data_IF_518538731233
#
_entry.id   IF_518538731233
#
_cell.length_a   1.000
_cell.length_b   1.000
_cell.length_c   1.000
_cell.angle_alpha   90.00
_cell.angle_beta   90.00
_cell.angle_gamma   90.00
#
_symmetry.space_group_name_H-M   'P 1'
#
loop_
_entity.id
_entity.type
_entity.pdbx_description
1 polymer ?
#
# COMPACT_ATOMS: atom_id res chain seq x y z
N UNK A 1 10.87 -42.68 -26.41
CA UNK A 1 10.57 -41.84 -25.54
C UNK A 1 10.25 -40.56 -26.30
N UNK A 2 8.66 -40.03 -25.95
CA UNK A 2 8.50 -38.80 -26.39
C UNK A 2 9.99 -37.58 -26.03
N UNK A 3 9.93 -37.10 -26.94
CA UNK A 3 11.52 -35.52 -27.04
C UNK A 3 10.43 -34.84 -25.84
N UNK A 4 11.64 -34.29 -24.83
CA UNK A 4 11.03 -33.48 -23.68
C UNK A 4 10.45 -31.71 -24.15
N UNK A 5 9.34 -31.90 -24.02
CA UNK A 5 8.79 -30.66 -24.10
C UNK A 5 9.70 -29.23 -24.27
N UNK A 6 9.89 -28.41 -25.22
CA UNK A 6 11.25 -27.59 -24.73
C UNK A 6 10.85 -26.74 -24.10
N UNK A 7 11.39 -26.33 -23.20
CA UNK A 7 11.45 -25.42 -22.07
C UNK A 7 10.76 -23.84 -22.81
N UNK A 8 9.42 -23.61 -22.33
CA UNK A 8 9.02 -21.76 -22.67
C UNK A 8 10.65 -21.34 -22.27
N UNK A 9 11.33 -20.21 -23.37
CA UNK A 9 12.21 -19.30 -22.69
C UNK A 9 11.73 -18.23 -23.29
N UNK A 10 12.43 -16.89 -22.20
CA UNK A 10 11.69 -15.60 -22.75
C UNK A 10 13.34 -14.93 -22.11
N UNK A 11 13.01 -14.03 -22.94
CA UNK A 11 14.54 -12.87 -22.60
C UNK A 11 14.24 -11.78 -21.20
N UNK A 12 13.06 -11.60 -20.90
CA UNK A 12 12.96 -11.22 -19.66
C UNK A 12 11.83 -11.77 -18.85
N UNK A 13 11.37 -12.29 -17.68
CA UNK A 13 10.70 -12.77 -16.80
C UNK A 13 10.27 -11.76 -15.97
N UNK A 14 9.15 -11.14 -15.31
CA UNK A 14 8.47 -10.21 -14.16
C UNK A 14 7.46 -11.21 -13.52
N UNK A 15 8.18 -11.30 -12.06
CA UNK A 15 7.03 -11.98 -11.29
C UNK A 15 6.38 -10.16 -10.35
N UNK A 16 4.78 -10.31 -10.48
CA UNK A 16 4.25 -9.15 -10.59
C UNK A 16 3.62 -8.59 -11.33
N UNK A 17 2.55 -8.47 -11.54
CA UNK A 17 1.37 -7.75 -12.10
C UNK A 17 0.83 -6.81 -12.08
N UNK A 18 1.59 -6.25 -10.97
CA UNK A 18 1.15 -4.82 -9.99
C UNK A 18 1.85 -3.33 -10.85
N UNK A 19 1.80 -2.07 -10.25
CA UNK A 19 2.60 -0.49 -10.85
C UNK A 19 3.27 -0.62 -11.10
N UNK A 20 4.61 -1.87 -10.12
CA UNK A 20 5.79 -1.81 -10.61
C UNK A 20 6.13 -2.78 -12.29
N UNK A 21 5.60 -4.09 -11.57
CA UNK A 21 5.78 -5.05 -12.92
C UNK A 21 5.58 -4.02 -14.05
N UNK A 22 3.92 -3.43 -14.25
CA UNK A 22 3.66 -2.95 -15.35
C UNK A 22 4.43 -1.88 -15.73
N UNK A 23 4.81 -1.00 -15.37
CA UNK A 23 5.65 0.12 -15.34
C UNK A 23 7.27 -0.10 -15.99
N UNK A 24 7.81 -1.66 -15.21
CA UNK A 24 8.92 -1.71 -15.71
C UNK A 24 8.95 -2.47 -17.18
N UNK A 25 7.77 -3.27 -17.30
CA UNK A 25 7.47 -3.66 -18.61
C UNK A 25 7.48 -3.03 -19.79
N UNK A 26 6.39 -2.23 -19.52
CA UNK A 26 6.16 -0.58 -20.17
C UNK A 26 7.83 0.08 -21.06
N UNK A 27 8.90 0.34 -20.02
CA UNK A 27 10.19 0.87 -20.34
C UNK A 27 10.75 -0.13 -20.64
N UNK A 28 11.29 -1.22 -20.85
CA UNK A 28 11.37 -2.07 -20.91
C UNK A 28 11.27 -2.29 -22.72
N UNK A 29 9.97 -2.96 -22.80
CA UNK A 29 9.71 -2.88 -24.00
C UNK A 29 9.53 -1.78 -25.32
N UNK A 30 10.03 -0.45 -24.65
CA UNK A 30 9.99 0.71 -25.54
C UNK A 30 11.36 0.42 -25.16
N UNK A 31 12.43 0.17 -24.69
CA UNK A 31 13.69 -0.11 -25.17
C UNK A 31 14.59 -0.97 -25.62
N UNK A 32 13.36 -1.97 -25.72
CA UNK A 32 13.80 -3.48 -25.94
C UNK A 32 12.67 -4.07 -27.08
N UNK A 33 12.39 -3.30 -28.09
CA UNK A 33 11.30 -3.53 -28.59
C UNK A 33 10.90 -5.26 -29.52
N UNK A 34 11.95 -6.00 -29.75
CA UNK A 34 12.10 -7.50 -30.15
C UNK A 34 12.19 -8.34 -29.01
N UNK A 35 12.13 -8.00 -27.88
CA UNK A 35 12.50 -8.84 -26.86
C UNK A 35 11.29 -9.57 -26.45
N UNK A 36 11.02 -10.67 -26.11
CA UNK A 36 9.87 -11.49 -25.60
C UNK A 36 10.02 -11.40 -23.80
N UNK A 37 9.23 -11.13 -23.53
CA UNK A 37 8.48 -10.51 -22.25
C UNK A 37 7.53 -11.12 -21.78
N UNK A 38 7.70 -11.84 -20.66
CA UNK A 38 6.37 -12.23 -19.76
C UNK A 38 6.12 -12.17 -18.19
N UNK A 39 4.90 -12.08 -17.82
CA UNK A 39 4.72 -11.57 -16.47
C UNK A 39 3.95 -12.48 -15.90
N UNK A 40 4.58 -12.43 -14.45
CA UNK A 40 3.65 -13.87 -14.10
C UNK A 40 2.99 -13.15 -13.01
N UNK A 41 1.68 -13.56 -12.34
CA UNK A 41 1.09 -12.97 -11.15
C UNK A 41 0.05 -14.25 -10.95
N UNK A 42 0.15 -14.40 -8.92
CA UNK A 42 -0.62 -15.19 -8.66
C UNK A 42 -1.71 -14.92 -8.49
N UNK A 43 -2.11 -13.61 -8.17
CA UNK A 43 -3.53 -13.01 -8.38
C UNK A 43 -4.09 -13.41 -10.00
N UNK A 44 -5.32 -13.41 -9.81
CA UNK A 44 -6.88 -13.87 -11.00
C UNK A 44 -6.98 -12.84 -12.01
N UNK A 45 -6.36 -11.65 -11.59
CA UNK A 45 -6.40 -10.33 -12.40
C UNK A 45 -5.09 -9.39 -12.53
N UNK A 46 -4.84 -8.85 -13.23
CA UNK A 46 -3.90 -7.85 -13.68
C UNK A 46 -4.11 -6.74 -12.22
N UNK A 47 -3.31 -6.30 -11.69
CA UNK A 47 -3.35 -5.35 -10.52
C UNK A 47 -2.54 -5.38 -9.50
N UNK A 48 -1.93 -6.45 -8.82
CA UNK A 48 -1.30 -7.14 -7.37
C UNK A 48 -2.51 -6.43 -6.25
N UNK A 49 -2.03 -5.96 -5.48
CA UNK A 49 -2.80 -5.32 -4.23
C UNK A 49 -3.91 -5.04 -4.88
N UNK A 50 -4.18 -3.99 -6.26
CA UNK A 50 -5.36 -4.07 -6.82
C UNK A 50 -6.05 -5.03 -7.35
N UNK A 51 -5.41 -6.17 -7.43
CA UNK A 51 -6.39 -7.58 -8.24
C UNK A 51 -7.58 -7.13 -7.94
N UNK A 52 -8.62 -7.95 -8.63
CA UNK A 52 -10.40 -8.18 -8.47
C UNK A 52 -10.15 -8.61 -7.19
N UNK A 53 -9.85 -9.65 -6.61
CA UNK A 53 -9.67 -10.53 -5.56
C UNK A 53 -9.47 -9.98 -4.10
N UNK A 54 -8.46 -8.46 -4.56
CA UNK A 54 -8.17 -7.91 -3.20
C UNK A 54 -8.87 -6.76 -3.15
N UNK A 55 -10.47 -6.57 -3.26
CA UNK A 55 -10.77 -5.11 -2.92
C UNK A 55 -11.91 -5.73 -2.69
N UNK A 56 -12.34 -4.39 -1.33
CA UNK A 56 -13.60 -4.60 -0.58
C UNK A 56 -13.81 -3.35 -0.31
N UNK A 57 -15.76 -3.48 0.12
CA UNK A 57 -16.14 -2.27 -0.28
C UNK A 57 -15.83 -0.86 0.66
N UNK A 58 -15.63 0.11 -0.39
CA UNK A 58 -15.21 1.47 0.36
C UNK A 58 -13.86 1.48 0.56
N UNK A 59 -12.80 0.23 -0.11
CA UNK A 59 -11.32 0.96 -0.38
C UNK A 59 -11.29 2.05 -1.56
N UNK A 60 -10.03 2.85 -0.90
CA UNK A 60 -9.89 4.26 -1.93
C UNK A 60 -8.07 3.91 -1.84
N UNK A 61 -7.58 4.44 -2.55
CA UNK A 61 -6.27 4.82 -2.38
C UNK A 61 -6.18 5.90 -1.06
N UNK A 62 -4.72 5.97 -0.41
CA UNK A 62 -4.11 6.60 0.46
C UNK A 62 -3.85 8.13 0.15
N UNK A 63 -3.24 8.24 -1.26
CA UNK A 63 -3.10 9.03 -2.37
C UNK A 63 -4.26 9.63 -3.03
N UNK A 64 -3.97 11.13 -3.10
CA UNK A 64 -5.08 12.14 -4.12
C UNK A 64 -4.91 11.90 -5.30
N UNK A 65 -5.97 11.75 -6.40
CA UNK A 65 -5.86 12.04 -7.76
C UNK A 65 -4.76 12.99 -7.80
N UNK A 66 -3.66 12.54 -9.33
CA UNK A 66 -2.24 13.58 -9.38
C UNK A 66 -1.34 13.31 -8.81
N UNK A 67 -1.28 12.21 -7.66
CA UNK A 67 -0.02 12.10 -6.94
C UNK A 67 -0.07 10.29 -6.99
N UNK A 68 -0.92 9.74 -7.40
CA UNK A 68 -0.92 8.44 -7.10
C UNK A 68 -0.86 7.82 -8.85
N UNK A 69 -0.76 7.92 -9.82
CA UNK A 69 -1.03 7.51 -11.56
C UNK A 69 0.19 8.07 -12.08
N UNK A 70 0.92 7.45 -13.23
CA UNK A 70 1.44 6.57 -13.78
C UNK A 70 2.05 8.34 -14.13
N UNK A 71 3.02 8.71 -14.86
CA UNK A 71 3.42 9.92 -15.17
C UNK A 71 3.09 10.63 -16.63
N UNK A 72 2.86 8.79 -17.60
CA UNK A 72 3.06 8.81 -19.33
C UNK A 72 1.23 8.46 -18.75
N UNK A 73 0.43 7.83 -17.85
CA UNK A 73 -0.86 7.68 -18.37
C UNK A 73 -1.47 8.30 -17.10
N UNK A 74 -2.17 9.47 -17.50
CA UNK A 74 -2.55 9.92 -15.83
C UNK A 74 -4.32 9.62 -16.26
N UNK A 75 -4.60 9.62 -15.16
CA UNK A 75 -6.16 9.51 -14.53
C UNK A 75 -6.85 10.82 -14.26
N UNK A 76 -6.58 11.69 -14.34
CA UNK A 76 -6.78 13.68 -13.69
C UNK A 76 -7.43 13.78 -15.18
N UNK A 77 -8.88 13.97 -15.09
CA UNK A 77 -8.89 14.69 -16.39
C UNK A 77 -9.46 13.75 -18.00
N UNK A 78 -8.94 12.56 -17.38
CA UNK A 78 -9.03 11.38 -18.65
C UNK A 78 -10.86 10.66 -18.31
N UNK A 79 -11.11 11.01 -19.37
CA UNK A 79 -12.74 10.38 -19.89
C UNK A 79 -12.62 8.87 -19.69
N UNK A 80 -11.79 8.02 -19.02
CA UNK A 80 -12.42 6.79 -19.25
C UNK A 80 -12.11 6.61 -17.55
N UNK A 81 -12.20 8.10 -16.54
CA UNK A 81 -12.52 7.79 -15.30
C UNK A 81 -13.14 9.29 -15.00
N UNK A 82 -14.25 9.16 -15.48
CA UNK A 82 -14.67 10.37 -14.72
C UNK A 82 -15.25 10.62 -13.45
N UNK A 83 -14.97 9.70 -12.65
CA UNK A 83 -15.40 9.57 -10.89
C UNK A 83 -13.78 10.22 -10.54
N UNK A 84 -13.25 10.61 -10.98
CA UNK A 84 -11.52 10.83 -10.48
C UNK A 84 -11.83 12.12 -10.78
N UNK A 85 -11.37 12.74 -9.81
CA UNK A 85 -11.88 14.18 -9.21
C UNK A 85 -10.31 14.79 -8.75
N UNK A 86 -9.67 16.19 -9.12
CA UNK A 86 -8.70 16.38 -7.95
C UNK A 86 -8.51 16.29 -6.79
N UNK A 87 -7.70 16.64 -5.88
CA UNK A 87 -7.66 16.59 -4.31
C UNK A 87 -8.22 15.22 -3.71
N UNK A 88 -9.31 13.87 -4.51
CA UNK A 88 -9.77 13.47 -3.92
C UNK A 88 -9.38 12.24 -3.60
N UNK A 89 -9.33 11.13 -3.00
CA UNK A 89 -8.84 9.72 -3.05
C UNK A 89 -9.64 8.80 -3.93
N UNK A 90 -9.16 8.20 -4.84
CA UNK A 90 -9.24 7.45 -6.25
C UNK A 90 -10.07 5.74 -5.58
N UNK A 91 -10.75 5.54 -6.00
CA UNK A 91 -11.78 4.43 -5.74
C UNK A 91 -11.03 3.04 -5.84
N UNK A 92 -10.68 1.41 -5.13
CA UNK A 92 -10.05 0.91 -5.82
C UNK A 92 -10.29 0.08 -7.28
N UNK A 93 -12.14 0.26 -7.50
CA UNK A 93 -11.96 -0.42 -8.70
C UNK A 93 -11.55 0.77 -9.76
N UNK A 94 -11.78 1.91 -9.80
CA UNK A 94 -10.94 2.84 -10.71
C UNK A 94 -9.35 2.44 -10.99
N UNK A 95 -8.57 2.30 -9.76
CA UNK A 95 -7.49 1.87 -9.64
C UNK A 95 -7.05 0.53 -10.47
N UNK A 96 -8.59 -0.48 -10.17
CA UNK A 96 -7.64 -2.03 -10.79
C UNK A 96 -8.20 -1.74 -12.21
N UNK A 97 -9.04 -0.86 -12.72
CA UNK A 97 -9.53 -0.26 -14.30
C UNK A 97 -8.01 0.04 -14.61
N UNK A 98 -7.70 0.98 -14.05
CA UNK A 98 -6.31 2.00 -14.56
C UNK A 98 -5.37 0.93 -14.85
N UNK A 99 -5.30 0.04 -13.93
CA UNK A 99 -3.59 -0.87 -14.09
C UNK A 99 -4.38 -1.59 -15.45
N UNK A 100 -5.49 -2.35 -15.66
CA UNK A 100 -5.81 -3.12 -16.98
C UNK A 100 -5.66 -2.47 -18.35
N UNK A 101 -6.26 -1.46 -18.04
CA UNK A 101 -6.10 -0.27 -19.35
C UNK A 101 -5.21 0.26 -19.54
N UNK A 102 -3.77 0.34 -18.80
CA UNK A 102 -2.95 0.70 -18.89
C UNK A 102 -1.92 -0.43 -19.47
N UNK A 103 -2.32 -1.85 -18.71
CA UNK A 103 -1.70 -2.73 -19.58
C UNK A 103 -1.87 -3.02 -21.06
N UNK A 104 -2.98 -2.33 -21.51
CA UNK A 104 -3.85 -2.61 -22.35
C UNK A 104 -3.09 -1.45 -23.33
N UNK A 105 -3.34 -0.68 -23.08
CA UNK A 105 -2.64 0.82 -23.67
C UNK A 105 -0.98 0.51 -24.38
N UNK A 106 -0.33 -0.20 -23.34
CA UNK A 106 1.12 -0.37 -23.41
C UNK A 106 1.58 -1.71 -24.36
N UNK A 107 0.43 -2.63 -24.85
CA UNK A 107 0.43 -3.72 -25.56
C UNK A 107 1.02 -4.64 -24.55
N UNK A 108 0.67 -5.31 -23.07
CA UNK A 108 1.25 -5.85 -22.14
C UNK A 108 0.19 -7.05 -21.91
N UNK A 109 -1.41 -6.71 -22.05
CA UNK A 109 -2.14 -7.45 -21.71
C UNK A 109 -1.74 -8.65 -22.14
N UNK A 110 -1.52 -8.93 -23.59
CA UNK A 110 -1.08 -10.56 -23.92
C UNK A 110 0.08 -10.91 -23.67
N UNK A 111 0.90 -10.44 -22.39
CA UNK A 111 2.25 -10.59 -22.08
C UNK A 111 2.05 -10.97 -20.52
N UNK A 112 0.89 -10.83 -19.85
CA UNK A 112 0.86 -11.26 -18.60
C UNK A 112 -0.50 -12.76 -18.70
N UNK A 113 0.06 -13.48 -17.21
CA UNK A 113 -0.84 -14.64 -16.96
C UNK A 113 -1.03 -14.68 -15.52
N UNK A 114 -1.76 -14.37 -15.35
CA UNK A 114 -2.36 -14.20 -13.89
C UNK A 114 -3.06 -15.40 -13.71
N UNK A 115 -3.41 -16.03 -12.20
CA UNK A 115 -3.41 -17.37 -11.57
C UNK A 115 -1.89 -18.00 -11.59
N UNK A 116 -0.71 -17.34 -11.74
CA UNK A 116 0.56 -18.24 -11.57
C UNK A 116 1.04 -17.85 -10.78
N UNK A 117 1.70 -18.45 -9.51
CA UNK A 117 2.49 -18.59 -8.67
C UNK A 117 3.66 -19.08 -8.96
N UNK A 118 4.92 -18.35 -8.91
CA UNK A 118 6.50 -18.50 -9.27
C UNK A 118 6.91 -19.04 -7.45
N UNK A 119 7.44 -20.24 -7.53
CA UNK A 119 7.28 -20.85 -6.15
C UNK A 119 8.82 -21.09 -6.01
N UNK A 120 9.69 -21.07 -6.96
CA UNK A 120 11.72 -21.20 -7.18
C UNK A 120 11.97 -20.48 -8.34
N UNK A 121 13.36 -19.99 -7.97
CA UNK A 121 13.93 -19.61 -9.23
C UNK A 121 15.61 -20.19 -8.95
N UNK A 122 15.69 -20.77 -9.85
CA UNK A 122 17.47 -21.70 -9.48
C UNK A 122 18.21 -20.73 -10.47
N UNK A 123 19.41 -19.88 -10.56
CA UNK A 123 20.17 -19.39 -11.07
C UNK A 123 20.98 -20.39 -11.94
N UNK A 124 20.91 -19.76 -13.05
CA UNK A 124 22.28 -20.53 -14.02
C UNK A 124 23.25 -20.14 -13.99
N UNK A 125 23.91 -18.76 -13.48
CA UNK A 125 24.79 -17.93 -13.55
C UNK A 125 24.55 -17.35 -14.95
N UNK A 126 25.38 -17.21 -15.80
CA UNK A 126 25.51 -16.93 -17.43
C UNK A 126 24.33 -17.23 -18.51
N UNK A 127 23.45 -18.39 -18.13
CA UNK A 127 22.48 -19.11 -19.32
C UNK A 127 21.41 -18.10 -18.36
N UNK A 128 21.29 -17.52 -17.65
CA UNK A 128 20.33 -16.80 -16.63
C UNK A 128 19.18 -17.94 -15.48
N UNK A 129 17.78 -17.77 -15.76
CA UNK A 129 16.99 -18.26 -14.48
C UNK A 129 16.11 -19.77 -15.05
N UNK A 130 16.16 -20.69 -14.00
CA UNK A 130 14.81 -21.03 -14.63
C UNK A 130 13.70 -21.08 -12.95
N UNK A 131 12.92 -20.68 -13.76
CA UNK A 131 11.11 -20.65 -12.55
C UNK A 131 10.34 -21.65 -12.65
N UNK A 132 9.95 -22.39 -11.44
CA UNK A 132 8.95 -23.16 -11.23
C UNK A 132 7.94 -22.31 -11.05
N UNK A 133 6.66 -22.59 -11.69
CA UNK A 133 5.78 -21.63 -11.75
C UNK A 133 4.18 -23.14 -11.35
N UNK A 134 3.45 -22.61 -10.12
CA UNK A 134 2.38 -23.33 -9.97
C UNK A 134 1.07 -22.30 -10.47
N UNK A 135 -0.17 -23.11 -10.41
CA UNK A 135 -1.50 -23.13 -11.09
C UNK A 135 -1.91 -22.59 -9.83
N UNK A 136 -2.24 -21.50 -9.56
CA UNK A 136 -3.33 -21.20 -8.28
C UNK A 136 -4.92 -21.41 -8.40
N UNK A 137 -5.24 -22.14 -7.97
CA UNK A 137 -6.94 -22.89 -7.95
C UNK A 137 -7.82 -21.78 -8.02
N UNK A 138 -8.76 -21.64 -8.39
CA UNK A 138 -10.05 -20.36 -8.15
C UNK A 138 -10.44 -20.33 -6.49
N UNK A 139 -9.86 -20.95 -5.60
CA UNK A 139 -9.82 -20.88 -4.34
C UNK A 139 -8.22 -20.10 -3.98
N UNK A 140 -8.24 -19.03 -3.61
CA UNK A 140 -7.02 -18.04 -3.07
C UNK A 140 -6.98 -18.24 -1.13
N UNK A 141 -7.11 -19.82 -0.80
CA UNK A 141 -6.65 -19.88 0.84
C UNK A 141 -5.86 -20.37 0.83
N UNK A 142 -4.70 -19.57 1.41
CA UNK A 142 -3.24 -20.96 2.20
C UNK A 142 -3.60 -22.40 3.14
N UNK A 143 -5.05 -22.49 2.68
CA UNK A 143 -5.33 -24.24 3.14
C UNK A 143 -4.72 -24.71 2.00
N UNK A 144 -3.91 -25.77 2.32
CA UNK A 144 -3.69 -26.94 1.55
C UNK A 144 -4.73 -27.52 1.31
N UNK A 145 -5.43 -27.81 0.27
CA UNK A 145 -6.36 -28.57 -0.25
C UNK A 145 -5.57 -30.09 -0.43
N UNK A 146 -5.13 -30.67 0.76
CA UNK A 146 -4.67 -31.93 0.68
C UNK A 146 -5.54 -32.77 -0.01
N UNK A 147 -3.86 -33.16 -1.13
CA UNK A 147 -4.12 -34.40 -2.23
C UNK A 147 -4.53 -33.80 -3.63
N UNK A 148 -4.42 -32.62 -4.18
CA UNK A 148 -4.65 -31.94 -5.44
C UNK A 148 -2.51 -31.70 -5.80
N UNK A 149 -2.67 -32.94 -6.83
CA UNK A 149 -1.52 -32.79 -7.68
C UNK A 149 -1.07 -31.34 -8.23
N UNK A 150 -0.19 -30.53 -7.58
CA UNK A 150 -0.06 -28.78 -8.60
C UNK A 150 0.83 -29.00 -9.30
N UNK A 151 0.09 -28.77 -10.62
CA UNK A 151 1.11 -28.86 -11.87
C UNK A 151 2.14 -27.49 -11.81
N UNK A 152 3.07 -27.98 -12.01
CA UNK A 152 4.36 -27.10 -12.09
C UNK A 152 4.66 -26.99 -13.45
N UNK A 153 4.84 -25.83 -13.98
CA UNK A 153 5.75 -25.73 -15.00
C UNK A 153 6.63 -25.04 -15.05
N UNK A 154 7.98 -25.44 -15.35
CA UNK A 154 8.99 -24.45 -15.93
C UNK A 154 9.32 -23.45 -17.20
N UNK A 155 9.86 -22.57 -16.60
CA UNK A 155 9.82 -21.37 -17.34
C UNK A 155 11.71 -21.00 -17.67
N UNK A 156 12.20 -20.94 -18.58
CA UNK A 156 13.78 -20.23 -18.50
C UNK A 156 13.56 -18.43 -19.09
N UNK A 157 14.46 -18.06 -18.24
CA UNK A 157 14.42 -16.85 -18.50
C UNK A 157 15.85 -15.77 -18.07
N UNK A 158 16.04 -15.42 -19.63
CA UNK A 158 17.94 -15.03 -19.41
C UNK A 158 17.40 -13.62 -18.21
N UNK A 159 16.96 -12.37 -18.04
CA UNK A 159 16.64 -11.79 -16.77
C UNK A 159 15.13 -11.96 -16.24
N UNK A 160 15.85 -12.49 -14.65
CA UNK A 160 14.73 -12.39 -13.82
C UNK A 160 13.95 -11.25 -12.97
N UNK A 161 13.43 -10.43 -12.89
CA UNK A 161 13.12 -9.24 -12.13
C UNK A 161 11.44 -10.05 -11.34
N UNK A 162 12.40 -9.05 -9.79
CA UNK A 162 10.82 -9.60 -8.87
C UNK A 162 10.25 -8.37 -8.66
N UNK A 163 9.19 -8.27 -8.78
CA UNK A 163 7.91 -7.25 -8.35
C UNK A 163 7.01 -7.56 -7.69
N UNK A 164 7.01 -8.50 -6.80
CA UNK A 164 6.33 -9.12 -6.04
C UNK A 164 5.85 -8.22 -4.94
N UNK A 165 6.21 -6.80 -4.33
CA UNK A 165 5.02 -6.30 -3.40
C UNK A 165 5.74 -7.08 -1.76
N UNK A 166 5.16 -5.73 -0.57
CA UNK A 166 5.63 -6.24 0.04
C UNK A 166 4.14 -6.85 1.28
N UNK A 167 2.80 -6.69 0.68
CA UNK A 167 1.86 -6.18 1.21
C UNK A 167 1.30 -7.87 1.18
N UNK A 168 1.28 -8.43 -0.07
CA UNK A 168 0.82 -10.00 -0.49
C UNK A 168 0.73 -11.13 0.21
N UNK A 169 1.65 -11.69 1.15
CA UNK A 169 1.43 -12.24 1.97
C UNK A 169 1.05 -11.92 3.21
N UNK A 170 -0.01 -12.27 3.87
CA UNK A 170 -0.72 -12.45 4.98
C UNK A 170 0.13 -12.92 6.26
N UNK A 171 -0.18 -12.49 7.50
CA UNK A 171 0.54 -13.88 8.56
C UNK A 171 -0.38 -14.09 9.38
N UNK A 172 -0.20 -15.04 9.11
CA UNK A 172 -1.29 -16.57 9.79
C UNK A 172 -1.82 -16.18 11.01
N UNK A 173 -3.49 -16.26 11.19
CA UNK A 173 -3.96 -15.46 12.08
C UNK A 173 -3.26 -16.18 13.51
N UNK A 174 -2.61 -17.78 13.37
CA UNK A 174 -2.17 -18.67 14.23
C UNK A 174 -0.68 -18.06 14.60
N UNK A 175 -0.05 -17.21 14.30
CA UNK A 175 1.22 -16.32 14.19
C UNK A 175 1.07 -15.18 15.12
N UNK A 176 -0.60 -14.92 15.39
CA UNK A 176 -0.71 -13.59 16.29
C UNK A 176 -1.72 -14.01 17.32
N UNK A 177 -2.32 -15.14 17.43
CA UNK A 177 -2.77 -16.01 18.55
C UNK A 177 -2.11 -16.46 19.44
N UNK A 178 -1.09 -15.60 19.45
CA UNK A 178 0.15 -16.94 20.53
C UNK A 178 -0.55 -16.34 22.12
N UNK A 179 -1.40 -17.09 22.68
CA UNK A 179 -1.66 -17.16 23.87
C UNK A 179 -1.03 -18.72 24.43
N UNK A 180 -0.02 -18.84 24.82
CA UNK A 180 0.56 -19.73 25.13
C UNK A 180 -0.40 -20.64 26.03
N UNK A 181 -1.10 -20.26 26.73
CA UNK A 181 -2.28 -20.75 27.49
C UNK A 181 -4.38 -20.78 27.53
N UNK A 182 -4.61 -20.85 26.19
CA UNK A 182 -5.91 -20.73 25.51
C UNK A 182 -6.41 -21.50 24.95
N UNK A 183 -7.01 -22.23 25.13
CA UNK A 183 -7.92 -22.98 24.47
C UNK A 183 -8.44 -21.74 23.25
N UNK A 184 -7.82 -22.14 22.23
CA UNK A 184 -8.44 -21.73 21.07
C UNK A 184 -9.48 -22.45 20.48
N UNK A 185 -9.98 -23.59 20.79
CA UNK A 185 -11.32 -23.58 20.46
C UNK A 185 -12.58 -23.67 20.92
N UNK A 186 -12.44 -22.81 21.91
CA UNK A 186 -13.38 -22.37 22.23
C UNK A 186 -14.10 -21.11 21.56
N UNK A 187 -13.31 -20.70 20.47
CA UNK A 187 -13.93 -19.73 19.43
C UNK A 187 -14.20 -20.34 18.57
N UNK A 188 -15.29 -20.43 17.96
CA UNK A 188 -16.01 -21.44 16.80
C UNK A 188 -16.34 -19.99 15.63
N UNK A 189 -15.91 -18.87 15.82
CA UNK A 189 -16.56 -17.41 15.03
C UNK A 189 -15.48 -17.80 13.71
N UNK A 190 -15.50 -17.41 12.94
CA UNK A 190 -14.60 -17.23 11.42
C UNK A 190 -13.75 -16.21 11.95
N UNK A 191 -12.48 -16.56 11.31
CA UNK A 191 -11.37 -15.69 11.77
C UNK A 191 -10.70 -15.70 10.00
N UNK A 192 -10.07 -14.35 9.74
CA UNK A 192 -9.66 -13.99 8.01
C UNK A 192 -9.14 -13.15 8.23
N UNK A 193 -8.05 -12.85 7.50
CA UNK A 193 -6.90 -11.43 7.22
C UNK A 193 -7.74 -10.79 6.86
N UNK A 194 -7.50 -9.40 6.28
CA UNK A 194 -8.06 -8.00 6.04
C UNK A 194 -8.20 -8.36 4.12
N UNK A 195 -6.94 -9.73 3.79
CA UNK A 195 -6.62 -9.30 2.51
C UNK A 195 -7.99 -10.25 1.94
N UNK A 196 -8.75 -10.48 2.78
CA UNK A 196 -9.79 -11.84 2.52
C UNK A 196 -11.12 -11.04 2.75
N UNK A 197 -11.31 -9.77 3.44
CA UNK A 197 -12.42 -8.79 3.97
C UNK A 197 -13.64 -8.68 2.79
N UNK A 198 -12.98 -8.54 1.42
CA UNK A 198 -13.98 -8.13 0.13
C UNK A 198 -14.61 -9.70 -0.15
N UNK A 199 -14.32 -10.66 0.10
CA UNK A 199 -14.86 -12.16 0.10
C UNK A 199 -15.84 -12.43 0.97
N UNK A 200 -15.61 -12.14 2.36
CA UNK A 200 -16.80 -12.04 3.69
C UNK A 200 -17.89 -10.98 3.62
N UNK A 201 -17.38 -9.45 3.02
CA UNK A 201 -18.14 -8.45 3.23
C UNK A 201 -18.19 -7.84 1.75
N UNK A 202 -19.06 -8.34 1.34
CA UNK A 202 -19.07 -7.96 -0.02
C UNK A 202 -19.92 -6.53 -0.63
N UNK A 203 -19.62 -5.57 -1.48
CA UNK A 203 -20.22 -4.21 -1.51
C UNK A 203 -21.71 -4.08 -2.03
N UNK A 204 -22.38 -5.25 -2.60
CA UNK A 204 -23.79 -5.72 -2.79
C UNK A 204 -24.09 -6.84 -2.26
N UNK A 205 -25.48 -6.31 -1.12
CA UNK A 205 -26.66 -7.80 -0.89
C UNK A 205 -26.37 -8.45 -2.30
N UNK A 206 -26.19 -9.75 -2.59
CA UNK A 206 -26.44 -10.89 -3.71
C UNK A 206 -27.86 -10.69 -3.65
N UNK A 207 -28.18 -10.62 -5.43
CA UNK A 207 -29.14 -10.57 -5.71
C UNK A 207 -30.42 -11.35 -5.01
N UNK A 208 -29.25 -12.66 -4.41
CA UNK A 208 -30.61 -13.42 -4.08
C UNK A 208 -31.20 -13.41 -2.71
N UNK A 209 -30.95 -11.96 -2.20
CA UNK A 209 -31.16 -11.70 -0.99
C UNK A 209 -32.51 -10.83 -1.00
N UNK A 210 -32.88 -10.66 -2.14
CA UNK A 210 -34.76 -9.91 -1.81
C UNK A 210 -35.57 -10.46 -1.44
N UNK A 211 -35.73 -10.71 0.00
CA UNK A 211 -36.55 -11.38 0.75
C UNK A 211 -36.76 -10.75 2.02
N UNK A 212 -37.38 -9.60 2.30
CA UNK A 212 -38.18 -9.65 3.36
C UNK A 212 -37.23 -9.36 5.12
N UNK A 213 -35.84 -9.94 5.23
CA UNK A 213 -35.42 -10.28 6.41
C UNK A 213 -34.68 -9.39 6.87
N UNK A 214 -33.89 -8.29 6.38
CA UNK A 214 -33.21 -7.28 6.40
C UNK A 214 -33.26 -6.18 7.80
N UNK A 215 -34.59 -7.05 8.44
CA UNK A 215 -35.58 -6.55 10.07
C UNK A 215 -34.70 -7.63 10.91
N UNK A 216 -34.18 -8.23 10.64
CA UNK A 216 -33.77 -9.40 11.79
C UNK A 216 -32.54 -9.68 11.49
N UNK A 217 -31.62 -9.28 10.91
CA UNK A 217 -30.13 -9.68 11.01
C UNK A 217 -29.57 -9.61 12.50
N UNK A 218 -29.16 -10.35 12.87
CA UNK A 218 -28.22 -9.99 14.55
C UNK A 218 -27.64 -9.68 14.18
N UNK A 219 -26.99 -8.15 15.20
CA UNK A 219 -25.88 -7.51 14.97
C UNK A 219 -24.80 -8.48 15.76
N UNK A 220 -23.70 -8.75 14.81
CA UNK A 220 -22.74 -8.93 15.27
C UNK A 220 -21.77 -8.18 16.12
N UNK A 221 -20.56 -8.74 16.92
CA UNK A 221 -19.41 -8.36 17.44
C UNK A 221 -18.17 -8.55 16.79
N UNK A 222 -17.85 -7.67 16.05
CA UNK A 222 -16.53 -7.76 15.06
C UNK A 222 -15.24 -7.25 16.14
N UNK A 223 -14.10 -8.38 16.27
CA UNK A 223 -13.07 -8.03 17.13
C UNK A 223 -11.84 -7.67 15.74
N UNK A 224 -11.48 -6.34 15.88
CA UNK A 224 -10.61 -6.31 14.89
C UNK A 224 -8.95 -6.03 15.56
N UNK A 225 -8.15 -6.97 14.98
CA UNK A 225 -6.81 -7.06 15.69
C UNK A 225 -5.44 -5.94 14.62
N UNK A 226 -4.94 -5.49 15.45
CA UNK A 226 -4.33 -4.09 14.73
C UNK A 226 -4.99 -2.98 14.68
N UNK A 227 -4.09 -1.41 14.71
CA UNK A 227 -5.10 0.04 14.52
C UNK A 227 -3.92 0.89 13.16
N UNK A 228 -3.89 -0.65 12.14
CA UNK A 228 -3.54 0.45 10.76
C UNK A 228 -4.86 0.77 10.09
N UNK A 229 -4.29 1.58 8.79
CA UNK A 229 -5.63 1.90 7.85
C UNK A 229 -6.35 0.96 7.39
N UNK A 230 -6.27 -0.31 7.06
CA UNK A 230 -7.01 -1.26 6.52
C UNK A 230 -7.89 -2.04 8.46
N UNK A 231 -7.31 -1.94 8.98
CA UNK A 231 -8.04 -2.18 10.20
C UNK A 231 -9.00 -1.11 10.49
N UNK A 232 -8.66 0.69 10.61
CA UNK A 232 -9.79 1.52 9.94
C UNK A 232 -11.00 1.43 9.54
N UNK A 233 -10.60 0.81 8.15
CA UNK A 233 -11.34 0.64 7.16
C UNK A 233 -12.53 -0.50 7.45
N UNK A 234 -12.26 -1.48 7.61
CA UNK A 234 -13.06 -2.65 8.77
C UNK A 234 -13.58 -2.03 9.77
N UNK A 235 -13.36 -0.82 10.50
CA UNK A 235 -13.75 -0.88 11.68
C UNK A 235 -14.77 0.48 10.93
N UNK A 236 -14.87 0.87 10.44
CA UNK A 236 -15.30 2.17 9.94
C UNK A 236 -16.71 1.32 8.83
N UNK A 237 -16.28 0.40 8.07
CA UNK A 237 -17.22 -0.59 7.46
C UNK A 237 -18.27 -1.25 8.60
N UNK A 238 -17.84 -2.11 9.50
CA UNK A 238 -18.70 -2.68 10.17
C UNK A 238 -19.44 -2.16 11.28
N UNK A 239 -18.88 -0.55 11.42
CA UNK A 239 -19.71 0.02 12.53
C UNK A 239 -20.94 1.03 11.92
N UNK A 240 -20.07 1.43 10.75
CA UNK A 240 -21.16 2.44 10.07
C UNK A 240 -21.99 1.79 9.26
N UNK A 241 -21.90 1.16 8.06
CA UNK A 241 -22.73 0.22 7.48
C UNK A 241 -23.23 -0.72 7.41
N UNK A 242 -22.66 -1.69 8.39
CA UNK A 242 -23.15 -3.29 8.67
C UNK A 242 -24.21 -2.54 10.15
N UNK A 243 -23.77 -1.50 11.04
CA UNK A 243 -24.33 -1.43 12.17
C UNK A 243 -23.79 -2.55 13.30
N UNK A 244 -22.63 -3.28 12.87
CA UNK A 244 -22.02 -4.22 13.68
C UNK A 244 -21.52 -3.50 15.01
N UNK A 245 -21.56 -4.32 16.64
CA UNK A 245 -20.59 -3.76 16.89
C UNK A 245 -19.26 -3.88 17.19
N UNK A 246 -18.27 -3.06 17.22
CA UNK A 246 -16.53 -3.37 16.90
C UNK A 246 -16.03 -3.27 18.28
N UNK A 247 -14.82 -3.90 18.34
CA UNK A 247 -13.99 -3.85 19.17
C UNK A 247 -12.80 -3.96 18.46
N UNK A 248 -12.16 -2.83 18.88
CA UNK A 248 -10.85 -2.48 18.15
C UNK A 248 -9.90 -2.83 19.13
N UNK A 249 -9.16 -3.83 18.85
CA UNK A 249 -8.03 -4.07 19.84
C UNK A 249 -6.84 -3.68 19.10
N UNK A 250 -5.96 -2.85 20.30
CA UNK A 250 -4.42 -3.03 19.95
C UNK A 250 -3.39 -2.90 20.82
N UNK A 251 -2.66 -4.52 20.41
CA UNK A 251 -1.77 -5.12 21.36
C UNK A 251 -0.71 -4.21 22.06
N UNK A 252 0.24 -3.83 23.12
CA UNK A 252 0.78 -3.36 23.70
C UNK A 252 1.96 -3.88 22.80
N UNK A 253 2.71 -5.34 22.64
CA UNK A 253 3.60 -5.42 21.78
C UNK A 253 3.91 -5.59 20.63
N UNK A 254 2.87 -4.63 20.13
CA UNK A 254 2.93 -4.28 18.66
C UNK A 254 3.13 -2.72 18.44
N UNK A 255 3.26 -2.25 17.33
CA UNK A 255 3.58 -0.45 16.62
C UNK A 255 3.05 0.22 17.09
N UNK A 256 1.69 0.16 18.03
CA UNK A 256 0.98 1.37 18.24
C UNK A 256 -0.15 1.65 16.89
N UNK A 257 -0.91 2.77 17.36
CA UNK A 257 -1.89 2.95 16.19
C UNK A 257 -1.28 3.94 14.98
N UNK A 258 -1.76 3.70 13.93
CA UNK A 258 -1.55 4.01 12.55
C UNK A 258 -1.51 5.92 12.44
N UNK A 259 -0.54 6.44 12.44
CA UNK A 259 -0.55 8.23 12.22
C UNK A 259 -1.95 8.03 10.65
N UNK A 260 -2.99 7.99 11.63
CA UNK A 260 -4.04 8.51 10.42
C UNK A 260 -4.33 9.87 10.55
N UNK A 261 -3.86 10.98 9.25
CA UNK A 261 -3.99 12.08 9.25
C UNK A 261 -5.29 12.62 8.86
N UNK A 262 -5.86 14.07 8.25
CA UNK A 262 -6.86 14.28 7.58
C UNK A 262 -5.92 14.34 6.22
N UNK A 263 -6.64 14.18 5.44
CA UNK A 263 -6.15 14.91 3.97
C UNK A 263 -5.89 15.70 3.57
N UNK A 264 -6.23 17.51 4.51
CA UNK A 264 -5.49 17.91 4.33
C UNK A 264 -5.32 18.77 5.60
N UNK A 265 -4.24 19.50 5.60
CA UNK A 265 -3.64 20.36 6.87
C UNK A 265 -4.22 21.74 7.12
N UNK A 266 -4.73 21.68 8.18
CA UNK A 266 -4.90 23.28 8.95
C UNK A 266 -3.91 24.12 9.32
N UNK A 267 -4.21 25.60 9.46
CA UNK A 267 -5.45 26.06 8.73
C UNK A 267 -5.32 26.87 7.51
N UNK A 268 -4.35 26.11 6.41
CA UNK A 268 -4.46 26.69 4.69
C UNK A 268 -5.22 25.66 4.06
N UNK A 269 -5.91 24.51 4.90
CA UNK A 269 -6.78 23.39 3.83
C UNK A 269 -5.55 23.18 2.88
N UNK A 270 -4.52 22.68 2.73
CA UNK A 270 -3.71 22.32 1.62
C UNK A 270 -3.34 21.29 2.09
N UNK A 271 -3.25 20.38 0.85
CA UNK A 271 -3.34 18.77 0.91
C UNK A 271 -1.67 18.40 1.29
N UNK A 272 -2.31 17.22 2.03
CA UNK A 272 -1.20 16.75 2.92
C UNK A 272 -0.09 16.54 2.20
N UNK A 273 -0.48 15.45 1.18
CA UNK A 273 0.24 15.05 0.16
C UNK A 273 1.11 16.36 -0.54
N UNK A 274 0.72 16.94 -0.81
CA UNK A 274 1.28 18.33 -1.62
C UNK A 274 2.53 18.87 -0.93
N UNK A 275 2.06 19.31 0.29
CA UNK A 275 2.93 19.83 1.38
C UNK A 275 4.12 18.95 1.39
N UNK A 276 3.77 17.63 1.97
CA UNK A 276 5.10 16.72 2.40
C UNK A 276 6.37 16.36 1.05
N UNK A 277 5.85 16.37 -0.28
CA UNK A 277 6.24 15.82 -1.63
C UNK A 277 6.23 17.14 -1.90
N UNK A 278 6.30 18.68 -1.45
CA UNK A 278 7.15 20.03 -2.19
C UNK A 278 8.82 20.06 -1.72
N UNK A 279 9.46 19.63 -2.80
CA UNK A 279 10.81 19.95 -2.58
C UNK A 279 11.55 20.92 -1.54
N UNK A 280 10.98 21.80 -1.05
CA UNK A 280 11.39 23.16 -0.02
C UNK A 280 11.04 22.19 1.50
N UNK A 281 10.11 21.43 1.65
CA UNK A 281 9.91 20.85 2.64
C UNK A 281 10.92 19.70 3.26
N UNK A 282 11.75 19.67 2.21
CA UNK A 282 12.75 18.20 2.26
C UNK A 282 13.80 18.89 3.27
N UNK A 283 14.19 20.66 3.50
CA UNK A 283 15.17 21.12 4.14
C UNK A 283 14.57 20.93 5.94
N UNK A 284 13.71 20.33 5.94
CA UNK A 284 12.73 20.80 7.54
C UNK A 284 13.13 18.85 8.08
N UNK A 285 13.44 18.09 6.65
CA UNK A 285 14.20 16.46 7.54
C UNK A 285 15.64 16.40 6.81
N UNK A 286 16.47 15.67 8.20
CA UNK A 286 17.50 15.47 8.16
C UNK A 286 18.46 14.63 6.60
N UNK A 287 19.29 15.19 6.26
CA UNK A 287 19.78 14.28 5.06
C UNK A 287 21.11 13.99 5.72
N UNK A 288 21.61 12.50 5.67
CA UNK A 288 23.04 12.60 6.19
C UNK A 288 23.82 12.27 4.72
N UNK A 289 22.84 12.77 3.51
CA UNK A 289 24.45 12.78 2.44
C UNK A 289 24.22 14.32 2.27
N UNK A 290 23.45 15.05 3.05
CA UNK A 290 24.34 17.05 3.07
C UNK A 290 25.68 16.92 3.33
N UNK A 291 26.37 15.77 4.25
CA UNK A 291 27.56 15.80 4.86
C UNK A 291 28.43 15.54 4.26
N UNK A 292 28.10 14.73 3.03
CA UNK A 292 28.94 13.92 1.76
C UNK A 292 29.83 15.28 0.81
N UNK A 293 30.87 15.50 1.01
CA UNK A 293 31.88 16.53 1.15
C UNK A 293 32.28 16.44 -0.76
N UNK A 294 32.04 17.45 -1.84
CA UNK A 294 32.48 17.54 -3.26
C UNK A 294 33.96 17.32 -3.07
N UNK A 295 34.28 17.65 -2.13
CA UNK A 295 35.94 17.27 -1.56
C UNK A 295 36.46 15.42 -2.19
N UNK A 296 35.60 14.62 -2.79
CA UNK A 296 35.85 13.45 -3.37
C UNK A 296 36.32 13.84 -4.93
N UNK A 297 37.54 13.70 -5.31
CA UNK A 297 37.84 14.04 -6.74
C UNK A 297 36.84 13.23 -7.91
N UNK A 298 36.42 14.00 -8.43
CA UNK A 298 35.67 13.10 -9.17
C UNK A 298 36.50 12.01 -10.35
N UNK A 299 35.65 11.11 -10.79
CA UNK A 299 36.42 10.33 -11.31
C UNK A 299 36.61 10.76 -12.93
N UNK A 300 37.74 10.89 -13.05
CA UNK A 300 38.64 11.12 -14.15
C UNK A 300 37.43 11.29 -15.16
N UNK A 301 37.61 12.06 -16.01
CA UNK A 301 36.36 12.53 -17.51
C UNK A 301 37.10 11.10 -18.41
N UNK A 302 36.17 10.48 -18.57
CA UNK A 302 36.61 9.26 -19.99
C UNK A 302 36.59 10.39 -21.06
N UNK A 303 37.58 10.03 -22.00
CA UNK A 303 37.86 11.06 -23.05
C UNK A 303 36.52 10.97 -24.30
N UNK A 304 35.30 10.97 -24.06
CA UNK A 304 34.43 10.35 -25.26
C UNK A 304 33.23 11.05 -24.76
N UNK A 305 32.84 11.69 -23.72
CA UNK A 305 31.68 13.06 -23.45
C UNK A 305 31.97 13.46 -24.42
N UNK A 306 30.83 14.51 -24.88
CA UNK A 306 30.83 15.96 -24.88
C UNK A 306 30.32 16.87 -24.08
N UNK A 307 31.10 17.50 -23.32
CA UNK A 307 31.26 18.54 -21.90
C UNK A 307 29.67 19.29 -21.68
N UNK A 308 28.76 18.24 -21.26
CA UNK A 308 28.16 19.17 -20.20
C UNK A 308 28.16 20.28 -19.39
N UNK A 309 27.90 22.01 -19.62
CA UNK A 309 28.46 22.85 -18.83
C UNK A 309 28.52 22.33 -17.09
N UNK A 310 29.16 22.48 -16.20
CA UNK A 310 29.27 21.79 -14.77
C UNK A 310 28.69 22.99 -14.08
N UNK A 311 29.11 24.55 -14.35
CA UNK A 311 29.07 25.40 -13.69
C UNK A 311 28.34 26.00 -12.78
N UNK A 312 26.80 25.31 -13.06
CA UNK A 312 25.43 25.85 -12.53
C UNK A 312 25.27 25.06 -11.25
N UNK A 313 26.16 23.55 -11.14
CA UNK A 313 25.70 22.73 -10.35
C UNK A 313 26.71 22.99 -8.83
N UNK A 314 27.58 23.93 -8.93
CA UNK A 314 28.12 23.83 -7.74
C UNK A 314 27.55 25.08 -6.87
N UNK A 315 26.72 25.86 -7.31
CA UNK A 315 25.78 27.25 -6.85
C UNK A 315 24.68 26.66 -6.38
N UNK A 316 23.97 25.17 -6.58
CA UNK A 316 22.79 24.79 -5.68
C UNK A 316 23.13 23.80 -4.91
N UNK A 317 24.58 23.13 -4.35
CA UNK A 317 24.62 22.77 -3.48
C UNK A 317 25.64 23.55 -2.34
N UNK A 318 25.60 24.61 -2.04
CA UNK A 318 25.73 25.58 -1.84
C UNK A 318 24.59 26.47 -0.78
N UNK A 319 23.58 26.41 -1.53
CA UNK A 319 22.49 26.83 -0.76
C UNK A 319 21.37 26.30 0.14
N UNK A 320 21.48 24.48 -0.40
CA UNK A 320 20.86 23.68 -0.58
C UNK A 320 21.69 23.81 1.31
N UNK A 321 22.83 23.51 1.23
CA UNK A 321 23.99 23.44 2.16
C UNK A 321 23.51 24.15 3.36
N UNK A 322 23.39 25.50 3.35
CA UNK A 322 23.31 26.47 3.88
C UNK A 322 22.06 26.41 4.64
N UNK A 323 20.99 26.23 3.98
CA UNK A 323 19.68 25.69 4.66
C UNK A 323 19.71 25.24 5.34
N UNK A 324 20.21 23.79 5.11
CA UNK A 324 20.40 22.93 6.12
C UNK A 324 21.11 22.90 7.48
N UNK A 325 22.14 23.80 7.20
CA UNK A 325 23.66 24.07 8.12
C UNK A 325 22.38 24.85 8.90
N UNK A 326 21.72 25.55 8.54
CA UNK A 326 20.97 26.98 9.62
C UNK A 326 20.09 25.92 10.48
N UNK A 327 19.05 25.30 9.42
CA UNK A 327 17.82 24.70 10.14
C UNK A 327 18.81 23.44 11.22
N UNK A 328 19.59 22.69 10.83
CA UNK A 328 20.05 21.57 11.91
C UNK A 328 20.86 21.80 12.62
N UNK A 329 22.08 22.49 12.29
CA UNK A 329 23.17 22.80 13.41
C UNK A 329 23.29 23.89 14.37
N UNK A 330 22.10 24.99 13.86
CA UNK A 330 21.78 25.87 15.10
C UNK A 330 20.98 25.73 15.80
N UNK A 331 20.90 25.97 17.06
CA UNK A 331 20.02 25.67 17.88
C UNK A 331 18.69 26.37 17.72
N UNK A 332 18.86 27.61 17.45
CA UNK A 332 17.29 28.32 16.38
C UNK A 332 16.80 27.25 15.35
N UNK A 333 17.81 27.43 14.47
CA UNK A 333 17.12 26.02 13.82
C UNK A 333 16.41 24.84 14.00
N UNK A 334 17.55 23.93 15.04
CA UNK A 334 16.51 22.67 15.60
C UNK A 334 15.27 23.14 16.43
N UNK A 335 15.03 24.34 17.13
CA UNK A 335 14.06 24.50 17.61
C UNK A 335 12.90 25.04 16.90
N UNK A 336 13.31 25.81 15.62
CA UNK A 336 12.58 25.46 14.32
C UNK A 336 11.73 24.13 13.84
N UNK A 337 12.82 23.32 13.48
CA UNK A 337 12.45 22.51 13.06
C UNK A 337 11.62 20.92 14.27
N UNK A 338 11.47 21.14 15.23
CA UNK A 338 11.21 20.47 16.52
C UNK A 338 9.83 21.02 16.43
N UNK A 339 9.68 22.48 16.53
CA UNK A 339 7.99 22.89 16.53
C UNK A 339 7.18 23.11 15.43
N UNK A 340 8.25 22.60 14.19
CA UNK A 340 7.30 22.26 12.71
C UNK A 340 6.57 20.61 13.03
N UNK A 341 7.40 19.90 13.15
CA UNK A 341 7.00 18.63 13.12
C UNK A 341 6.05 18.27 14.70
N UNK A 342 6.13 18.81 15.74
CA UNK A 342 5.59 18.63 16.66
C UNK A 342 4.30 19.04 16.95
N UNK A 343 4.18 20.64 16.73
CA UNK A 343 3.20 21.12 16.62
C UNK A 343 2.33 21.43 15.18
N UNK A 344 2.95 21.80 14.24
CA UNK A 344 2.04 21.75 12.86
C UNK A 344 1.75 19.99 12.21
N UNK A 345 2.54 19.23 12.42
CA UNK A 345 2.43 18.04 11.93
C UNK A 345 1.74 17.42 12.60
N UNK A 346 2.06 17.34 13.86
CA UNK A 346 1.40 16.34 14.92
C UNK A 346 0.29 16.71 15.61
N UNK A 347 0.52 18.03 16.33
CA UNK A 347 -0.25 18.39 17.24
C UNK A 347 -2.09 18.91 15.79
N UNK A 348 -1.53 20.11 15.01
CA UNK A 348 -2.45 20.31 14.27
C UNK A 348 -3.18 20.06 13.00
N UNK A 349 -1.92 19.25 12.87
CA UNK A 349 -1.63 18.25 11.37
C UNK A 349 -2.73 16.98 11.63
N UNK A 350 -2.99 16.48 13.16
CA UNK A 350 -3.54 15.51 13.52
C UNK A 350 -4.72 15.41 14.36
N UNK A 351 -3.80 16.03 16.10
CA UNK A 351 -4.52 15.40 17.32
C UNK A 351 -5.72 16.27 17.25
N UNK A 352 -5.38 17.82 16.96
CA UNK A 352 -6.65 18.85 17.40
C UNK A 352 -7.62 18.08 16.05
N UNK A 353 -7.32 17.85 14.62
CA UNK A 353 -8.64 18.02 13.92
C UNK A 353 -9.58 16.77 13.98
N UNK A 354 -8.57 15.84 14.48
CA UNK A 354 -9.16 14.51 14.52
C UNK A 354 -9.83 14.13 16.17
N UNK A 355 -9.68 15.41 16.72
CA UNK A 355 -10.05 15.12 17.97
C UNK A 355 -9.69 14.52 18.90
N UNK A 356 -8.75 13.92 18.90
CA UNK A 356 -8.16 12.57 19.45
C UNK A 356 -8.56 12.64 21.25
N UNK A 357 -8.10 13.91 21.87
CA UNK A 357 -8.28 14.26 23.18
C UNK A 357 -9.49 14.43 23.84
N UNK A 358 -10.74 14.36 22.80
CA UNK A 358 -12.15 14.60 23.24
C UNK A 358 -12.61 13.60 23.34
N UNK A 359 -12.27 12.34 23.54
CA UNK A 359 -12.98 11.39 24.45
C UNK A 359 -11.82 9.92 24.84
N UNK A 360 -12.21 9.58 25.65
CA UNK A 360 -11.29 8.84 26.30
C UNK A 360 -11.03 7.43 25.25
N UNK A 361 -11.73 6.97 24.59
CA UNK A 361 -11.29 5.93 23.75
C UNK A 361 -10.74 6.69 22.68
N UNK A 362 -10.78 7.80 22.09
CA UNK A 362 -10.03 8.04 20.96
C UNK A 362 -8.61 8.54 21.51
N UNK A 363 -8.26 8.89 22.98
CA UNK A 363 -6.80 9.04 23.09
C UNK A 363 -6.12 7.84 23.24
N UNK A 364 -6.68 6.36 23.30
CA UNK A 364 -6.03 5.26 23.31
C UNK A 364 -5.88 5.15 21.52
N UNK A 365 -6.62 5.93 20.29
CA UNK A 365 -6.10 5.94 19.04
C UNK A 365 -4.49 6.86 18.57
N UNK A 366 -4.14 7.59 19.77
CA UNK A 366 -2.93 8.62 19.46
C UNK A 366 -1.84 7.40 18.92
N UNK A 367 -1.19 8.22 18.04
CA UNK A 367 0.21 6.92 17.36
C UNK A 367 1.09 7.36 18.78
N UNK A 368 1.74 6.21 18.63
CA UNK A 368 2.89 6.12 19.86
C UNK A 368 4.31 6.28 19.70
N UNK A 369 4.37 6.75 18.10
CA UNK A 369 5.40 7.29 16.92
C UNK A 369 5.41 8.36 16.73
N UNK A 370 6.39 8.82 17.04
CA UNK A 370 6.41 10.83 16.61
C UNK A 370 6.05 10.57 15.39
N UNK A 371 5.41 11.63 14.58
CA UNK A 371 4.89 11.84 12.93
C UNK A 371 6.69 11.62 12.51
N UNK A 372 7.74 12.19 13.01
CA UNK A 372 8.78 12.06 12.29
C UNK A 372 9.35 10.64 12.05
N UNK A 373 9.21 9.32 13.06
CA UNK A 373 9.67 8.19 12.53
C UNK A 373 8.25 7.60 12.34
N UNK A 374 7.55 7.45 12.04
CA UNK A 374 6.08 6.72 11.59
C UNK A 374 6.59 6.25 10.52
N UNK A 375 7.79 6.56 9.69
CA UNK A 375 7.50 5.78 7.97
C UNK A 375 6.60 5.10 7.33
N UNK A 376 6.10 4.41 7.07
CA UNK A 376 4.86 3.54 6.19
C UNK A 376 4.23 3.36 7.21
N UNK A 377 4.12 3.44 8.44
CA UNK A 377 2.84 3.18 9.49
C UNK A 377 2.54 4.91 9.69
N UNK A 378 1.80 5.16 8.63
CA UNK A 378 1.06 6.68 8.02
C UNK A 378 -0.26 6.15 7.05
N UNK A 379 -1.30 6.52 7.14
CA UNK A 379 -2.42 6.62 6.51
C UNK A 379 -3.16 8.14 6.30
N UNK A 380 -3.92 8.50 5.71
CA UNK A 380 -4.79 9.34 5.51
C UNK A 380 -6.26 9.08 5.35
N UNK A 381 -6.91 9.68 6.11
CA UNK A 381 -8.68 9.54 6.66
C UNK A 381 -9.12 9.73 5.22
N UNK A 382 -10.02 9.01 4.29
CA UNK A 382 -10.67 9.14 3.35
C UNK A 382 -12.18 8.82 3.39
N UNK A 383 -12.76 8.40 5.04
CA UNK A 383 -13.84 8.50 4.97
C UNK A 383 -14.59 10.13 6.08
N UNK A 384 -15.95 10.47 6.10
CA UNK A 384 -16.29 12.05 6.57
C UNK A 384 -16.48 12.76 5.28
N UNK A 385 -16.82 11.96 4.28
CA UNK A 385 -16.73 13.34 3.47
C UNK A 385 -18.58 13.25 3.48
N UNK A 386 -19.13 14.43 3.31
CA UNK A 386 -20.76 14.84 2.96
C UNK A 386 -21.35 14.51 4.11
N UNK A 387 -20.64 14.75 5.04
CA UNK A 387 -21.76 14.90 6.47
C UNK A 387 -21.95 12.94 6.94
N UNK A 388 -21.18 11.90 6.56
CA UNK A 388 -20.97 10.95 7.33
C UNK A 388 -20.07 10.99 8.28
N UNK A 389 -20.21 10.35 9.68
CA UNK A 389 -19.54 10.07 10.80
C UNK A 389 -17.70 9.60 10.19
N UNK A 390 -16.84 9.77 10.25
CA UNK A 390 -15.43 9.29 10.23
C UNK A 390 -15.52 8.17 11.34
N UNK A 391 -14.08 7.22 11.34
CA UNK A 391 -14.12 6.27 11.83
C UNK A 391 -13.93 6.78 13.77
N UNK A 392 -13.42 7.57 14.16
CA UNK A 392 -12.89 8.36 15.37
C UNK A 392 -14.42 9.12 15.72
N UNK A 393 -14.94 9.55 14.69
CA UNK A 393 -16.64 9.68 15.30
C UNK A 393 -17.13 8.77 15.95
N UNK A 394 -16.86 7.66 15.22
CA UNK A 394 -17.91 6.42 15.43
C UNK A 394 -17.23 5.67 16.83
N UNK A 395 -16.05 5.68 17.58
CA UNK A 395 -15.63 5.89 18.97
C UNK A 395 -16.15 6.67 20.09
N UNK A 396 -16.79 7.94 19.46
CA UNK A 396 -16.97 8.86 20.68
C UNK A 396 -18.60 8.62 20.14
N UNK A 397 -18.96 7.96 19.69
CA UNK A 397 -20.62 7.84 19.48
C UNK A 397 -20.57 6.33 19.95
N UNK A 398 -19.48 5.52 20.89
CA UNK A 398 -19.31 4.70 21.48
C UNK A 398 -19.83 2.87 20.66
N UNK A 399 -19.81 3.34 18.97
CA UNK A 399 -20.30 2.32 17.84
C UNK A 399 -18.57 1.21 17.75
N UNK A 400 -17.78 1.45 18.15
CA UNK A 400 -16.65 1.02 18.53
C UNK A 400 -16.22 1.71 19.65
N UNK A 401 -15.74 0.37 20.27
CA UNK A 401 -14.92 0.25 21.70
C UNK A 401 -13.50 -0.17 21.33
N UNK A 402 -12.25 1.14 22.09
CA UNK A 402 -10.98 0.44 21.98
C UNK A 402 -10.52 -0.01 22.66
N UNK A 403 -9.84 -0.72 22.88
CA UNK A 403 -9.13 -1.64 24.12
C UNK A 403 -7.33 -2.36 23.75
N UNK A 404 -7.00 -1.61 24.64
CA UNK A 404 -5.35 -1.82 24.64
C UNK A 404 -5.31 -3.26 25.54
N UNK A 405 -4.55 -4.23 24.99
CA UNK A 405 -4.62 -4.95 25.53
C UNK A 405 -3.84 -6.52 24.79
N UNK A 406 -3.54 -7.56 25.44
CA UNK A 406 -3.04 -8.68 24.96
C UNK A 406 -4.25 -9.63 24.06
N UNK A 407 -4.17 -10.48 23.10
CA UNK A 407 -5.52 -11.85 22.89
C UNK A 407 -4.90 -12.64 23.92
N UNK A 408 -5.69 -12.85 25.32
CA UNK A 408 -5.62 -13.95 26.25
C UNK A 408 -6.68 -15.20 25.58
#
# INVERSE_FOLDING_TARGET
MPDPTPLETVDLLIVGAGFHGLSLAATYTTTHPSASLLILDAAPSIGGVWARSRLYPGLKTNSQAGHFEFADYPMLGNPRYPEVRADEHIAGDSVRRYLEDYAAEKGLAGRVRCGRKVVEAEDLGKEGWVVSVEEVGEGEGDEEEEGREKRTQKIHARILVLATGLTSTPKPASSLLKCADADTSAFTGPIYHVRDFGKHCPSSPSPAATTTDEKKKKKKTILILSANKSAADCAHHHAHTLGNRVIWLIRPSGHGPCFLAPARVTPLKLLSEALITTRAVTFLNPCIWAAANPSSPSPSPSPSSPSSPSWWIPSFNHFERLCRTLLHRTPAGRALVRAFHAQLVQRKGVEEPLRLDAHPQTALLKPWHDAFWVGTGRGLLNWGAEGAPDVFELVRQGKIEVKVGEVV
#
